data_IF_596301591698
#
_entry.id   IF_596301591698
#
_cell.length_a   1.000
_cell.length_b   1.000
_cell.length_c   1.000
_cell.angle_alpha   90.00
_cell.angle_beta   90.00
_cell.angle_gamma   90.00
#
_symmetry.space_group_name_H-M   'P 1'
#
loop_
_entity.id
_entity.type
_entity.pdbx_description
1 polymer ?
#
# COMPACT_ATOMS: atom_id res chain seq x y z
N UNK A 1 31.68 20.77 0.70
CA UNK A 1 32.68 20.50 0.98
C UNK A 1 33.64 22.16 0.39
N UNK A 2 33.98 23.12 0.78
CA UNK A 2 34.69 24.09 0.02
C UNK A 2 36.19 24.02 -0.05
N UNK A 3 36.83 23.05 1.38
CA UNK A 3 38.29 23.07 1.26
C UNK A 3 38.71 21.83 0.77
N UNK A 4 38.45 21.36 -0.52
CA UNK A 4 39.07 20.01 -1.42
C UNK A 4 38.63 18.70 -0.70
N UNK A 5 37.78 18.83 -0.11
CA UNK A 5 37.92 17.58 1.25
C UNK A 5 36.77 16.59 -0.06
N UNK A 6 36.92 15.56 -0.28
CA UNK A 6 36.81 14.59 -1.20
C UNK A 6 35.46 13.03 -0.66
N UNK A 7 35.06 13.05 -0.90
CA UNK A 7 34.05 11.90 0.44
C UNK A 7 33.98 10.95 -1.10
N UNK A 8 34.24 9.38 -0.79
CA UNK A 8 33.50 8.28 -1.71
C UNK A 8 32.84 7.38 -0.14
N UNK A 9 31.51 6.72 -1.00
CA UNK A 9 30.99 5.84 -0.31
C UNK A 9 31.10 5.01 -1.64
N UNK A 10 30.44 3.71 -1.04
CA UNK A 10 30.33 2.38 -1.37
C UNK A 10 29.37 1.38 -0.70
N UNK A 11 28.06 1.53 -1.23
CA UNK A 11 27.05 0.73 -0.94
C UNK A 11 27.27 -1.23 -1.69
N UNK A 12 27.80 -2.09 -0.91
CA UNK A 12 27.41 -3.33 -1.58
C UNK A 12 26.18 -4.09 -1.47
N UNK A 13 25.36 -3.63 -0.46
CA UNK A 13 23.84 -4.39 -0.64
C UNK A 13 23.05 -3.06 0.16
N UNK A 14 22.26 -2.77 -1.13
CA UNK A 14 21.41 -1.46 -0.86
C UNK A 14 19.95 -2.13 0.04
N UNK A 15 19.43 -1.38 0.98
CA UNK A 15 18.24 -1.70 2.00
C UNK A 15 17.33 -2.33 1.02
N UNK A 16 16.61 -3.68 1.40
CA UNK A 16 15.50 -4.53 1.03
C UNK A 16 15.88 -5.57 -0.02
N UNK A 17 17.76 -5.76 -0.41
CA UNK A 17 17.83 -6.55 -1.12
C UNK A 17 17.73 -7.70 0.18
N UNK A 18 18.16 -9.13 -0.83
CA UNK A 18 18.52 -9.93 0.28
C UNK A 18 19.69 -10.47 1.13
N UNK A 19 20.37 -9.81 0.65
CA UNK A 19 21.54 -9.42 1.88
C UNK A 19 21.53 -8.22 2.53
N UNK A 20 20.65 -7.42 2.19
CA UNK A 20 20.57 -5.51 3.65
C UNK A 20 18.88 -5.92 3.89
N UNK A 21 18.14 -6.70 4.48
CA UNK A 21 16.31 -6.95 4.11
C UNK A 21 15.92 -6.08 4.84
N UNK A 22 14.54 -5.35 4.38
CA UNK A 22 13.82 -4.98 5.31
C UNK A 22 13.28 -5.32 6.49
N UNK A 23 13.13 -5.31 7.80
CA UNK A 23 12.20 -5.25 8.60
C UNK A 23 10.68 -5.13 8.46
N UNK A 24 10.14 -6.18 9.06
CA UNK A 24 8.50 -6.13 8.45
C UNK A 24 8.38 -4.62 8.77
N UNK A 25 8.40 -4.23 9.77
CA UNK A 25 8.06 -2.76 10.01
C UNK A 25 8.29 -2.08 9.21
N UNK A 26 10.06 -2.31 8.23
CA UNK A 26 10.02 -0.61 7.74
C UNK A 26 9.05 -1.31 5.83
N UNK A 27 8.92 -2.41 6.23
CA UNK A 27 8.03 -3.00 4.74
C UNK A 27 6.73 -2.43 5.24
N UNK A 28 5.92 -2.42 6.32
CA UNK A 28 4.94 -1.82 6.51
C UNK A 28 4.78 -0.30 6.67
N UNK A 29 5.74 0.19 6.71
CA UNK A 29 5.95 1.95 6.88
C UNK A 29 6.27 2.18 5.59
N UNK A 30 7.03 1.49 4.42
CA UNK A 30 6.85 1.83 3.03
C UNK A 30 5.57 1.45 2.29
N UNK A 31 4.90 0.14 2.72
CA UNK A 31 3.46 -0.13 1.96
C UNK A 31 2.53 1.46 2.35
N UNK A 32 2.53 1.79 3.44
CA UNK A 32 1.61 2.46 4.08
C UNK A 32 1.89 3.80 3.64
N UNK A 33 3.45 4.54 3.34
CA UNK A 33 3.51 5.69 2.38
C UNK A 33 3.01 5.73 1.27
N UNK A 34 3.78 4.63 0.45
CA UNK A 34 2.89 4.37 -1.35
C UNK A 34 1.47 4.38 -1.23
N UNK A 35 0.83 3.78 -0.38
CA UNK A 35 -0.89 3.47 -0.83
C UNK A 35 -1.62 4.49 -0.17
N UNK A 36 -1.16 5.53 0.65
CA UNK A 36 -2.02 6.24 1.38
C UNK A 36 -2.47 7.57 0.38
N UNK A 37 -1.77 7.89 -0.43
CA UNK A 37 -1.98 8.66 -1.70
C UNK A 37 -3.33 8.50 -2.44
N UNK A 38 -3.26 6.96 -2.26
CA UNK A 38 -4.47 6.55 -2.96
C UNK A 38 -5.88 5.81 -2.65
N UNK A 39 -5.44 5.19 -1.76
CA UNK A 39 -6.85 4.46 -0.66
C UNK A 39 -6.99 4.88 0.32
N UNK A 40 -6.06 6.14 1.21
CA UNK A 40 -6.71 6.50 1.98
C UNK A 40 -5.96 5.67 3.39
N UNK A 41 -5.74 6.75 4.70
CA UNK A 41 -4.87 5.88 5.60
C UNK A 41 -5.68 4.69 6.60
N UNK A 42 -6.61 4.72 6.24
CA UNK A 42 -8.05 3.89 6.85
C UNK A 42 -7.67 2.21 6.11
N UNK A 43 -7.82 2.62 4.81
CA UNK A 43 -8.39 1.36 3.84
C UNK A 43 -6.53 0.96 3.96
N UNK A 44 -5.12 1.72 3.73
CA UNK A 44 -4.01 1.12 3.72
C UNK A 44 -4.02 0.42 5.08
N UNK A 45 -4.45 1.12 6.60
CA UNK A 45 -4.22 -0.17 7.59
C UNK A 45 -4.83 -1.39 7.63
N UNK A 46 -5.82 -1.19 6.96
CA UNK A 46 -6.68 -2.51 7.05
C UNK A 46 -5.78 -3.83 6.02
N UNK A 47 -5.92 -3.04 4.64
CA UNK A 47 -5.08 -3.90 3.58
C UNK A 47 -3.48 -4.50 4.08
N UNK A 48 -3.17 -3.73 4.82
CA UNK A 48 -1.79 -4.15 5.34
C UNK A 48 -2.05 -5.51 5.93
N UNK A 49 -3.15 -5.06 7.41
CA UNK A 49 -3.10 -6.00 8.44
C UNK A 49 -3.74 -7.46 7.70
N UNK A 50 -4.68 -7.46 6.90
CA UNK A 50 -5.38 -8.49 6.32
C UNK A 50 -3.96 -9.26 5.20
N UNK A 51 -3.17 -8.41 4.81
CA UNK A 51 -2.17 -8.91 3.82
C UNK A 51 -1.42 -10.15 4.65
N UNK A 52 -1.00 -9.20 5.90
CA UNK A 52 -0.30 -10.11 7.01
C UNK A 52 -0.55 -11.18 7.99
N UNK A 53 -2.43 -11.03 7.29
CA UNK A 53 -2.94 -12.47 8.04
C UNK A 53 -3.35 -13.28 6.93
N UNK A 54 -2.93 -12.81 5.68
CA UNK A 54 -3.34 -13.53 4.65
C UNK A 54 -3.74 -15.01 4.90
N UNK A 55 -3.01 -15.91 5.34
CA UNK A 55 -3.30 -17.75 5.78
C UNK A 55 -4.80 -17.50 6.51
N UNK A 56 -5.12 -16.62 7.72
CA UNK A 56 -6.73 -16.50 8.35
C UNK A 56 -7.82 -16.06 7.04
N UNK A 57 -7.51 -15.93 6.14
CA UNK A 57 -8.43 -15.25 5.29
C UNK A 57 -9.41 -16.42 4.79
N UNK A 58 -10.30 -16.60 4.59
CA UNK A 58 -11.48 -17.54 4.57
C UNK A 58 -11.68 -17.21 2.89
N UNK A 59 -11.83 -16.25 2.56
CA UNK A 59 -12.41 -15.69 1.40
C UNK A 59 -11.71 -14.46 0.40
N UNK A 60 -10.92 -14.71 -0.43
CA UNK A 60 -10.28 -13.56 -1.27
C UNK A 60 -10.67 -12.46 -1.50
N UNK A 61 -11.74 -12.53 -1.55
CA UNK A 61 -13.31 -11.76 -2.02
C UNK A 61 -13.42 -10.64 -0.88
N UNK A 62 -12.62 -10.59 0.58
CA UNK A 62 -12.75 -9.99 1.48
C UNK A 62 -11.32 -8.86 1.42
N UNK A 63 -11.09 -9.20 0.30
CA UNK A 63 -9.36 -8.19 0.06
C UNK A 63 -10.20 -6.97 -0.84
N UNK A 64 -10.79 -7.32 -1.98
CA UNK A 64 -11.28 -6.46 -3.06
C UNK A 64 -11.98 -5.37 -2.48
N UNK A 65 -13.01 -5.12 -1.29
CA UNK A 65 -13.35 -3.64 -0.95
C UNK A 65 -12.26 -2.53 -0.38
N UNK A 66 -10.85 -3.76 0.14
CA UNK A 66 -10.16 -2.74 0.08
C UNK A 66 -8.83 -2.08 -0.89
N UNK A 67 -8.85 -2.97 -2.22
CA UNK A 67 -8.28 -2.22 -3.39
C UNK A 67 -8.87 -1.01 -3.89
N UNK A 68 -9.39 -0.68 -4.15
CA UNK A 68 -10.14 0.14 -4.43
C UNK A 68 -9.81 1.48 -3.68
N UNK A 69 -9.80 2.58 -4.55
CA UNK A 69 -9.56 4.00 -3.81
C UNK A 69 -10.91 4.52 -3.52
N UNK A 70 -11.11 5.59 -2.42
CA UNK A 70 -12.72 5.93 -1.96
C UNK A 70 -12.97 6.85 -3.02
N UNK A 71 -12.19 7.04 -4.33
CA UNK A 71 -13.09 7.43 -5.55
C UNK A 71 -13.95 6.62 -6.60
N UNK A 72 -13.76 5.38 -6.68
CA UNK A 72 -14.07 3.86 -6.71
C UNK A 72 -15.37 3.85 -6.22
N UNK A 73 -15.47 3.58 -5.25
CA UNK A 73 -16.64 3.33 -4.46
C UNK A 73 -17.44 4.32 -4.27
N UNK A 74 -17.55 5.41 -4.53
CA UNK A 74 -18.42 6.40 -4.84
C UNK A 74 -18.97 6.64 -6.22
N UNK A 75 -17.95 5.85 -7.47
CA UNK A 75 -18.62 5.85 -8.84
C UNK A 75 -19.09 4.67 -8.99
N UNK A 76 -18.74 3.39 -8.22
CA UNK A 76 -20.25 2.46 -8.11
C UNK A 76 -21.48 2.29 -7.32
N UNK A 77 -21.72 3.19 -6.50
CA UNK A 77 -22.69 3.55 -6.16
C UNK A 77 -23.25 4.83 -7.35
N UNK A 78 -22.99 5.49 -7.57
CA UNK A 78 -23.84 6.42 -8.41
C UNK A 78 -24.31 5.57 -9.48
N UNK A 79 -23.87 4.59 -10.49
CA UNK A 79 -23.82 3.51 -11.26
C UNK A 79 -24.99 2.66 -10.75
N UNK A 80 -25.01 2.69 -9.82
CA UNK A 80 -25.99 1.63 -9.23
C UNK A 80 -27.22 2.60 -9.14
N UNK A 81 -27.46 3.74 -8.51
CA UNK A 81 -28.76 4.14 -8.06
C UNK A 81 -28.93 4.89 -9.68
N UNK A 82 -28.27 5.01 -10.96
CA UNK A 82 -28.79 5.05 -11.96
C UNK A 82 -29.60 4.35 -12.85
N UNK A 83 -29.34 2.92 -12.29
CA UNK A 83 -29.67 1.75 -13.19
C UNK A 83 -31.07 1.84 -12.47
N UNK A 84 -31.31 1.95 -11.17
CA UNK A 84 -32.43 1.60 -10.46
C UNK A 84 -33.51 2.80 -10.28
N UNK A 85 -33.23 3.70 -11.22
CA UNK A 85 -34.44 5.02 -11.61
C UNK A 85 -34.69 4.68 -12.93
N UNK A 86 -34.51 3.91 -13.97
CA UNK A 86 -34.91 3.48 -15.40
C UNK A 86 -35.98 2.81 -15.23
N UNK A 87 -36.34 2.54 -14.19
CA UNK A 87 -37.77 1.29 -14.13
C UNK A 87 -39.00 1.56 -13.99
#
# INVERSE_FOLDING_TARGET
>A
LTDGTKLSERVEHVRGTPDNPMTQGEVVAKARELMTGVLGAATCSKLIDRVLALDAVKDIRELRPLLHGPDQAKRSSVANVALNQQG
#
